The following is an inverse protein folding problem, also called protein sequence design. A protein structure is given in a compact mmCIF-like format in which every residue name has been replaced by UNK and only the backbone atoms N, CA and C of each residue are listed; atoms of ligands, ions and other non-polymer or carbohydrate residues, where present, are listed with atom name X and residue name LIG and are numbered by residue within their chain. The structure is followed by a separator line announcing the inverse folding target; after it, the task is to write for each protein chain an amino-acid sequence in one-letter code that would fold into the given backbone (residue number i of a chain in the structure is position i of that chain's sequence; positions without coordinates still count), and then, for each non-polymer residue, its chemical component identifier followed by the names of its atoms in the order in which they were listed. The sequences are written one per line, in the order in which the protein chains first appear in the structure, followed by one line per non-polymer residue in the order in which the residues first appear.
data_IF_375478105986
#
_entry.id   IF_375478105986
#
_cell.length_a   1.000
_cell.length_b   1.000
_cell.length_c   1.000
_cell.angle_alpha   90.00
_cell.angle_beta   90.00
_cell.angle_gamma   90.00
#
_symmetry.space_group_name_H-M   'P 1'
#
loop_
_entity.id
_entity.type
_entity.pdbx_description
1 polymer ?
#
# COMPACT_ATOMS: atom_id res chain seq x y z
N UNK A 1 25.83 58.63 16.07
CA UNK A 1 27.24 58.79 17.08
C UNK A 1 27.16 56.77 17.14
N UNK A 2 28.27 56.27 16.60
CA UNK A 2 29.35 55.83 16.99
C UNK A 2 29.22 54.72 18.11
N UNK A 3 29.70 53.59 18.01
CA UNK A 3 30.75 52.96 17.77
C UNK A 3 31.43 51.83 17.67
N UNK A 4 31.90 51.27 15.93
CA UNK A 4 33.00 50.12 15.34
C UNK A 4 34.01 49.91 16.91
N UNK A 5 34.16 48.62 16.96
CA UNK A 5 35.41 47.90 17.86
C UNK A 5 35.51 46.32 17.04
N UNK A 6 36.66 46.53 15.91
CA UNK A 6 37.55 45.78 15.21
C UNK A 6 38.81 45.29 16.18
N UNK A 7 38.40 44.43 16.42
CA UNK A 7 40.77 43.92 16.61
C UNK A 7 40.61 42.07 16.74
N UNK A 8 41.40 41.77 15.42
CA UNK A 8 43.17 41.41 15.02
C UNK A 8 43.45 40.20 15.03
N UNK A 9 43.79 39.55 14.18
CA UNK A 9 44.82 38.60 14.53
C UNK A 9 46.04 38.40 15.24
N UNK A 10 46.37 36.93 15.15
CA UNK A 10 47.89 36.68 15.29
C UNK A 10 47.92 35.07 14.89
N UNK A 11 48.80 35.21 13.78
CA UNK A 11 49.25 33.90 13.44
C UNK A 11 50.47 33.35 13.97
N UNK A 12 51.15 32.46 14.15
CA UNK A 12 53.10 32.46 14.34
C UNK A 12 53.03 30.91 13.92
N UNK A 13 54.25 30.79 12.74
CA UNK A 13 54.31 29.45 12.36
C UNK A 13 55.72 29.15 12.71
N UNK A 14 56.21 28.15 11.75
CA UNK A 14 57.84 27.41 11.69
C UNK A 14 57.68 26.30 13.12
N UNK A 15 58.35 25.16 13.23
CA UNK A 15 59.13 24.58 11.81
C UNK A 15 59.94 23.37 12.00
N UNK A 16 60.39 22.74 10.88
CA UNK A 16 61.68 22.05 10.89
C UNK A 16 61.95 20.84 11.59
N UNK A 17 61.70 19.53 11.14
CA UNK A 17 63.05 18.57 10.21
C UNK A 17 63.59 18.08 11.12
N UNK A 18 64.10 16.85 10.80
CA UNK A 18 65.58 16.10 10.30
C UNK A 18 65.05 14.38 11.03
N UNK A 19 65.61 13.93 10.16
CA UNK A 19 66.20 12.36 9.84
C UNK A 19 65.87 11.59 10.70
N UNK A 20 65.79 9.86 10.49
CA UNK A 20 65.88 8.73 9.68
C UNK A 20 66.57 8.09 11.06
N UNK A 21 66.16 6.58 10.67
CA UNK A 21 67.11 5.73 10.33
C UNK A 21 66.11 4.45 10.12
N UNK A 22 66.59 3.82 8.67
CA UNK A 22 66.35 2.33 8.06
C UNK A 22 66.70 1.27 9.23
N UNK A 23 65.76 0.20 9.12
CA UNK A 23 65.86 -1.09 9.60
C UNK A 23 64.93 -1.92 9.49
N UNK A 24 65.16 -2.92 8.29
CA UNK A 24 64.20 -3.61 7.89
C UNK A 24 64.30 -4.74 8.97
N UNK A 25 63.23 -5.43 9.34
CA UNK A 25 62.92 -6.66 9.94
C UNK A 25 61.86 -7.24 9.76
N UNK A 26 61.47 -8.32 8.58
CA UNK A 26 60.50 -9.34 8.41
C UNK A 26 58.95 -9.24 8.63
N UNK A 27 58.36 -9.62 7.84
CA UNK A 27 57.11 -9.88 8.09
C UNK A 27 56.11 -11.07 8.63
N UNK A 28 55.14 -10.44 9.32
CA UNK A 28 54.08 -11.17 9.50
C UNK A 28 52.53 -10.14 9.82
N UNK A 29 52.28 -10.89 8.54
CA UNK A 29 50.66 -10.16 8.43
C UNK A 29 49.45 -10.63 9.07
N UNK A 30 49.60 -9.72 10.23
CA UNK A 30 48.43 -9.85 10.66
C UNK A 30 46.88 -9.15 9.85
N UNK A 31 46.46 -9.75 8.98
CA UNK A 31 44.90 -8.99 8.68
C UNK A 31 44.23 -8.76 9.97
N UNK A 32 43.48 -7.35 9.90
CA UNK A 32 42.24 -7.09 10.98
C UNK A 32 41.16 -8.79 10.53
N UNK A 33 40.82 -8.96 11.62
CA UNK A 33 39.65 -10.01 11.45
C UNK A 33 38.61 -9.70 10.71
N UNK A 34 38.47 -10.55 9.64
CA UNK A 34 37.15 -10.00 8.80
C UNK A 34 36.03 -9.94 9.47
N UNK A 35 35.16 -9.58 9.05
CA UNK A 35 33.67 -8.49 9.37
C UNK A 35 32.84 -10.65 9.04
N UNK A 36 32.18 -10.91 9.81
CA UNK A 36 31.26 -12.28 9.11
C UNK A 36 30.58 -11.21 8.13
N UNK A 37 30.56 -12.39 6.97
CA UNK A 37 29.96 -12.33 6.34
C UNK A 37 28.22 -11.64 6.68
N UNK A 38 27.89 -10.41 6.11
CA UNK A 38 26.15 -9.96 6.30
C UNK A 38 25.37 -11.28 5.45
N UNK A 39 24.46 -11.49 6.43
CA UNK A 39 24.20 -12.38 6.25
C UNK A 39 23.25 -11.53 4.85
N UNK A 40 23.31 -12.18 3.96
CA UNK A 40 22.67 -11.96 2.47
C UNK A 40 21.22 -12.44 2.62
N UNK A 41 20.10 -11.42 3.31
CA UNK A 41 18.96 -11.90 3.46
C UNK A 41 18.74 -12.41 2.13
N UNK A 42 18.18 -13.35 2.30
CA UNK A 42 17.23 -14.30 0.81
C UNK A 42 16.48 -13.39 0.67
N UNK A 43 16.97 -12.58 -0.15
CA UNK A 43 15.30 -11.73 -0.71
C UNK A 43 14.60 -12.34 -2.34
N UNK A 44 13.15 -12.94 -2.08
CA UNK A 44 12.76 -13.35 -2.22
C UNK A 44 12.99 -12.82 -3.91
N UNK A 45 13.62 -13.27 -4.87
CA UNK A 45 13.50 -12.44 -6.44
C UNK A 45 12.16 -12.54 -6.43
N UNK A 46 11.78 -11.11 -6.51
CA UNK A 46 10.68 -11.47 -7.17
C UNK A 46 10.19 -11.48 -8.48
N UNK A 47 9.42 -12.57 -9.26
CA UNK A 47 9.48 -13.18 -10.25
C UNK A 47 8.81 -12.51 -11.17
N UNK A 48 10.43 -12.21 -12.14
CA UNK A 48 10.31 -10.99 -12.64
C UNK A 48 9.82 -12.01 -14.57
N UNK A 49 8.71 -12.96 -14.12
CA UNK A 49 8.30 -13.29 -15.85
C UNK A 49 9.03 -14.87 -16.65
N UNK A 50 9.68 -15.33 -15.42
CA UNK A 50 9.88 -16.68 -15.93
C UNK A 50 8.82 -18.15 -15.65
N UNK A 51 7.89 -17.98 -16.29
CA UNK A 51 7.11 -18.94 -16.62
C UNK A 51 6.84 -20.13 -15.82
N UNK A 52 7.09 -19.58 -14.61
CA UNK A 52 6.90 -20.78 -12.62
C UNK A 52 5.83 -20.00 -12.31
N UNK A 53 4.41 -20.89 -11.78
CA UNK A 53 3.28 -19.85 -11.03
C UNK A 53 4.38 -19.24 -10.20
N UNK A 54 3.58 -18.24 -9.68
CA UNK A 54 4.25 -17.24 -8.34
C UNK A 54 4.33 -18.10 -7.12
N UNK A 55 4.90 -17.94 -6.48
CA UNK A 55 5.21 -18.56 -4.82
C UNK A 55 3.69 -18.11 -3.77
N UNK A 56 3.46 -16.89 -4.68
CA UNK A 56 2.14 -16.23 -3.45
C UNK A 56 0.67 -16.61 -4.89
N UNK A 57 1.03 -17.51 -5.43
CA UNK A 57 -0.34 -17.61 -6.21
C UNK A 57 -0.53 -19.63 -5.32
N UNK A 58 -2.56 -19.08 -4.91
CA UNK A 58 -3.07 -20.21 -4.09
C UNK A 58 -4.47 -20.21 -4.37
N UNK A 59 -4.57 -21.37 -5.76
CA UNK A 59 -5.96 -21.53 -6.17
C UNK A 59 -6.88 -21.20 -5.39
N UNK A 60 -7.21 -21.96 -4.08
CA UNK A 60 -8.39 -21.89 -3.24
C UNK A 60 -8.79 -20.72 -3.09
N UNK A 61 -7.79 -20.03 -2.96
CA UNK A 61 -8.07 -18.42 -2.49
C UNK A 61 -8.06 -17.34 -3.56
N UNK A 62 -7.48 -17.93 -4.91
CA UNK A 62 -7.99 -17.15 -6.35
C UNK A 62 -9.18 -17.18 -6.45
N UNK A 63 -9.55 -18.51 -6.39
CA UNK A 63 -11.44 -19.07 -6.71
C UNK A 63 -12.18 -18.64 -5.31
N UNK A 64 -12.17 -17.91 -4.36
CA UNK A 64 -12.74 -17.58 -3.26
C UNK A 64 -13.12 -16.03 -3.61
N UNK A 65 -12.01 -15.66 -3.87
CA UNK A 65 -11.89 -14.05 -4.60
C UNK A 65 -12.80 -13.81 -5.30
N UNK A 66 -12.74 -14.42 -6.44
CA UNK A 66 -13.73 -14.26 -7.84
C UNK A 66 -14.94 -14.46 -7.09
N UNK A 67 -15.06 -15.75 -6.73
CA UNK A 67 -16.76 -15.65 -5.96
C UNK A 67 -17.34 -14.89 -5.36
N UNK A 68 -16.35 -14.01 -4.56
CA UNK A 68 -17.11 -13.22 -3.00
C UNK A 68 -17.50 -11.67 -4.32
N UNK A 69 -16.60 -11.89 -5.74
CA UNK A 69 -16.82 -10.40 -6.10
C UNK A 69 -18.04 -9.97 -6.93
N UNK A 70 -18.89 -11.56 -6.84
CA UNK A 70 -20.05 -11.81 -7.87
C UNK A 70 -21.33 -11.46 -6.63
N UNK A 71 -21.07 -11.85 -5.08
CA UNK A 71 -21.77 -11.51 -3.88
C UNK A 71 -22.22 -10.67 -3.41
N UNK A 72 -23.58 -10.80 -2.49
CA UNK A 72 -23.63 -8.87 -2.07
C UNK A 72 -23.43 -9.00 -1.21
N UNK A 73 -23.23 -7.83 0.02
CA UNK A 73 -22.32 -7.55 0.98
C UNK A 73 -23.90 -7.83 1.95
N UNK A 74 -23.20 -8.29 3.10
CA UNK A 74 -24.11 -8.25 4.65
C UNK A 74 -23.76 -6.84 5.00
N UNK A 75 -24.81 -6.29 5.75
CA UNK A 75 -24.50 -5.22 6.91
C UNK A 75 -25.38 -3.87 6.00
N UNK A 76 -25.25 -2.08 6.68
CA UNK A 76 -25.67 -1.60 6.56
C UNK A 76 -25.79 -0.95 4.50
N UNK A 77 -26.93 -0.27 3.84
CA UNK A 77 -26.76 0.23 2.68
C UNK A 77 -26.01 1.09 2.80
N UNK A 78 -25.53 1.77 1.92
CA UNK A 78 -24.44 2.85 1.82
C UNK A 78 -23.65 3.05 2.66
N UNK A 79 -23.34 2.08 3.34
CA UNK A 79 -22.10 1.99 4.68
C UNK A 79 -20.66 1.21 4.08
N UNK A 80 -20.44 1.07 3.29
CA UNK A 80 -19.46 -0.06 2.20
C UNK A 80 -18.30 -0.71 3.52
N UNK A 81 -17.92 0.87 4.59
CA UNK A 81 -16.76 0.58 5.44
C UNK A 81 -17.56 -0.51 6.42
N UNK A 82 -18.86 -0.72 6.53
CA UNK A 82 -19.24 -1.49 7.63
C UNK A 82 -19.91 -3.06 6.73
N UNK A 83 -19.76 -2.99 6.27
CA UNK A 83 -20.11 -4.14 4.72
C UNK A 83 -19.20 -4.97 4.81
N UNK A 84 -20.08 -6.28 5.08
CA UNK A 84 -18.91 -7.62 4.87
C UNK A 84 -19.55 -8.65 3.94
N UNK A 85 -18.81 -9.65 3.17
CA UNK A 85 -18.33 -10.26 2.28
C UNK A 85 -18.68 -12.02 2.94
N UNK A 86 -19.59 -12.68 3.24
CA UNK A 86 -19.33 -14.05 3.46
C UNK A 86 -18.62 -14.01 5.31
N UNK A 87 -19.29 -13.69 5.87
CA UNK A 87 -18.29 -13.19 7.52
C UNK A 87 -18.18 -14.32 7.91
N UNK A 88 -17.45 -14.98 8.85
CA UNK A 88 -16.99 -15.98 9.72
C UNK A 88 -16.96 -15.55 10.80
N UNK A 89 -18.18 -15.43 11.88
CA UNK A 89 -17.91 -14.50 13.28
C UNK A 89 -17.04 -15.15 14.07
N UNK A 90 -16.61 -14.19 14.86
CA UNK A 90 -15.24 -14.71 15.99
C UNK A 90 -16.25 -13.64 17.48
N UNK A 91 -16.16 -14.62 18.32
CA UNK A 91 -16.78 -14.33 19.41
C UNK A 91 -15.44 -13.30 20.69
N UNK A 92 -15.63 -12.17 20.58
CA UNK A 92 -14.89 -11.11 21.01
C UNK A 92 -15.45 -10.80 22.57
N UNK A 93 -16.38 -11.65 23.51
CA UNK A 93 -16.14 -11.57 24.80
C UNK A 93 -15.53 -11.19 25.73
N UNK A 94 -14.40 -11.89 25.12
CA UNK A 94 -13.02 -12.22 26.18
C UNK A 94 -12.30 -10.73 26.00
N UNK A 95 -12.51 -9.85 25.45
CA UNK A 95 -11.86 -8.00 25.18
C UNK A 95 -13.00 -7.36 25.51
N UNK A 96 -14.11 -7.96 26.26
CA UNK A 96 -14.77 -6.34 26.52
C UNK A 96 -14.66 -5.69 27.57
N UNK A 97 -14.88 -4.83 27.26
CA UNK A 97 -14.67 -3.82 28.68
C UNK A 97 -15.36 -3.48 29.52
N UNK A 98 -15.34 -3.15 31.20
CA UNK A 98 -16.26 -3.22 32.15
C UNK A 98 -16.94 -1.61 31.41
N UNK A 99 -15.98 -0.66 31.36
CA UNK A 99 -16.66 0.74 30.74
C UNK A 99 -15.71 1.09 29.45
N UNK A 100 -16.24 1.31 28.32
CA UNK A 100 -15.78 1.56 27.53
C UNK A 100 -15.74 3.36 26.75
N UNK A 101 -15.95 3.80 28.02
CA UNK A 101 -16.31 5.74 28.01
C UNK A 101 -14.69 5.72 27.89
N UNK A 102 -13.61 5.19 28.13
CA UNK A 102 -12.50 6.03 27.97
C UNK A 102 -11.43 5.49 27.35
N UNK A 103 -11.78 4.99 25.94
CA UNK A 103 -10.86 4.00 25.23
C UNK A 103 -9.43 4.78 24.66
N UNK A 104 -8.10 4.33 24.80
CA UNK A 104 -6.94 4.42 24.15
C UNK A 104 -6.86 3.59 22.82
N UNK A 105 -7.34 4.59 21.44
CA UNK A 105 -6.59 3.29 20.19
C UNK A 105 -5.30 3.50 20.19
N UNK A 106 -4.59 2.70 19.41
CA UNK A 106 -3.10 2.91 18.80
C UNK A 106 -3.91 2.18 17.74
N UNK A 107 -2.69 2.76 16.64
CA UNK A 107 -2.23 2.50 15.10
C UNK A 107 -1.07 2.74 14.93
N UNK A 108 -0.10 1.40 14.84
CA UNK A 108 1.02 1.15 13.75
C UNK A 108 0.96 1.03 11.99
N UNK A 109 1.43 2.26 11.50
CA UNK A 109 0.89 2.57 10.51
C UNK A 109 2.11 2.20 9.44
N UNK A 110 2.17 1.28 8.59
CA UNK A 110 3.55 1.46 7.49
C UNK A 110 4.08 3.32 7.12
N UNK A 111 3.32 3.85 6.55
CA UNK A 111 3.81 4.79 6.26
C UNK A 111 2.54 5.68 5.80
N UNK A 112 2.90 7.32 5.31
CA UNK A 112 1.92 8.35 4.25
C UNK A 112 2.53 8.11 3.31
N UNK A 113 3.39 7.56 2.76
CA UNK A 113 3.84 7.99 1.60
C UNK A 113 3.44 7.82 0.01
N UNK A 114 2.10 7.55 -0.11
CA UNK A 114 1.82 8.16 -1.10
C UNK A 114 0.27 8.66 -0.94
N UNK A 115 -0.90 8.98 -1.74
CA UNK A 115 -2.01 9.48 -1.86
C UNK A 115 -3.20 8.83 -0.97
N UNK A 116 -3.16 7.77 -1.37
CA UNK A 116 -4.02 6.58 -1.05
C UNK A 116 -3.75 6.44 0.50
N UNK A 117 -2.88 6.21 1.15
CA UNK A 117 -2.77 6.16 2.56
C UNK A 117 -2.80 7.71 2.98
N UNK A 118 -2.25 8.57 2.64
CA UNK A 118 -2.60 9.85 2.89
C UNK A 118 -4.20 10.39 3.01
N UNK A 119 -5.37 9.92 2.22
CA UNK A 119 -6.41 9.84 2.06
C UNK A 119 -6.61 9.13 2.99
N UNK A 120 -6.56 7.98 3.43
CA UNK A 120 -7.34 7.01 4.52
C UNK A 120 -7.12 7.08 5.48
N UNK A 121 -5.67 7.65 5.97
CA UNK A 121 -4.85 8.17 7.35
C UNK A 121 -6.14 9.27 8.07
N UNK A 122 -6.35 10.02 6.69
CA UNK A 122 -7.59 11.40 7.18
C UNK A 122 -8.90 11.08 7.06
N UNK A 123 -9.13 9.48 6.75
CA UNK A 123 -10.74 9.19 6.76
C UNK A 123 -10.43 8.00 8.39
N UNK A 124 -9.83 7.75 8.65
CA UNK A 124 -9.39 7.38 10.02
C UNK A 124 -9.88 7.78 10.79
N UNK A 125 -8.80 8.89 11.03
CA UNK A 125 -9.17 10.06 12.00
C UNK A 125 -10.55 10.66 11.98
N UNK A 126 -10.92 10.89 11.09
CA UNK A 126 -12.15 11.48 10.61
C UNK A 126 -13.15 10.46 11.42
N UNK A 127 -13.35 8.73 11.17
CA UNK A 127 -14.00 8.00 11.88
C UNK A 127 -13.29 8.08 13.29
N UNK A 128 -12.29 8.00 13.79
CA UNK A 128 -12.05 7.94 14.93
C UNK A 128 -13.12 9.10 16.02
N UNK A 129 -13.09 10.79 15.59
CA UNK A 129 -13.76 11.73 15.65
C UNK A 129 -15.43 12.09 16.07
N UNK A 130 -15.85 10.09 14.93
CA UNK A 130 -17.52 10.24 15.13
C UNK A 130 -17.48 9.52 16.63
N UNK A 131 -16.61 9.08 17.33
CA UNK A 131 -16.69 7.79 18.39
C UNK A 131 -16.26 9.26 19.97
N UNK A 132 -17.08 9.44 20.46
CA UNK A 132 -16.70 10.19 21.70
C UNK A 132 -15.70 9.24 23.12
N UNK A 133 -16.20 7.93 22.85
CA UNK A 133 -15.65 6.66 23.66
C UNK A 133 -14.03 6.67 23.25
N UNK A 134 -13.41 7.14 21.97
CA UNK A 134 -12.23 7.04 22.03
C UNK A 134 -11.66 8.61 22.80
N UNK A 135 -11.39 8.59 24.07
CA UNK A 135 -10.86 9.83 24.34
C UNK A 135 -9.18 9.77 23.86
N UNK A 136 -8.34 8.66 23.36
CA UNK A 136 -7.27 9.19 22.84
C UNK A 136 -6.92 7.99 21.73
N UNK A 137 -6.05 8.49 20.49
CA UNK A 137 -5.81 8.45 19.30
C UNK A 137 -4.13 7.91 19.14
N UNK A 138 -3.49 7.25 19.75
CA UNK A 138 -2.14 7.55 19.23
C UNK A 138 -1.67 6.59 17.92
N UNK A 139 -1.11 7.38 16.92
CA UNK A 139 -0.34 6.90 15.95
C UNK A 139 0.72 7.29 15.85
N UNK A 140 1.61 5.33 15.46
CA UNK A 140 3.12 6.11 14.77
C UNK A 140 3.58 5.52 13.89
N UNK A 141 4.38 6.29 13.12
CA UNK A 141 4.19 6.36 11.58
C UNK A 141 5.78 5.33 11.38
N UNK A 142 6.19 4.45 10.42
CA UNK A 142 6.70 3.55 10.17
C UNK A 142 7.85 4.36 9.21
N UNK A 143 7.41 4.94 8.23
CA UNK A 143 7.85 5.83 7.10
C UNK A 143 8.48 4.45 5.87
N UNK A 144 7.81 3.68 5.68
CA UNK A 144 8.04 2.64 4.77
C UNK A 144 8.83 1.64 5.49
N UNK A 145 9.52 2.01 6.84
CA UNK A 145 10.86 0.57 7.49
C UNK A 145 10.39 -0.31 8.63
N UNK A 146 10.67 -1.33 8.32
CA UNK A 146 10.36 -2.65 8.59
C UNK A 146 10.77 -2.32 9.92
N UNK A 147 12.00 -2.16 10.19
CA UNK A 147 12.60 -1.80 11.38
C UNK A 147 12.30 -0.89 12.85
N UNK A 148 11.78 0.38 11.73
CA UNK A 148 11.17 0.90 12.94
C UNK A 148 9.58 0.61 13.11
N UNK A 149 8.95 0.02 12.43
CA UNK A 149 7.61 -0.69 12.84
C UNK A 149 7.53 -1.12 13.99
N UNK A 150 8.51 -2.19 14.18
CA UNK A 150 8.59 -3.87 14.55
C UNK A 150 8.73 -2.55 16.32
N UNK A 151 9.67 -1.58 15.95
CA UNK A 151 9.77 -1.20 17.31
C UNK A 151 8.61 -0.52 17.62
N UNK A 152 7.60 0.40 17.17
CA UNK A 152 6.34 0.99 16.90
C UNK A 152 5.49 -0.03 17.59
N UNK A 153 5.16 -1.00 16.99
CA UNK A 153 4.45 -2.39 17.59
C UNK A 153 4.64 -2.47 19.05
N UNK A 154 6.05 -3.01 19.03
CA UNK A 154 6.52 -3.44 20.38
C UNK A 154 6.34 -2.10 21.99
N UNK A 155 6.54 -0.90 21.63
CA UNK A 155 6.32 0.31 21.97
C UNK A 155 5.08 0.48 22.49
N UNK A 156 3.62 0.37 21.19
CA UNK A 156 2.14 0.77 21.43
C UNK A 156 1.83 -0.54 22.66
N UNK A 157 1.70 -2.08 21.69
CA UNK A 157 1.52 -2.89 22.90
C UNK A 157 2.03 -3.22 24.42
N UNK A 158 2.90 -2.58 24.76
CA UNK A 158 3.99 -2.12 26.07
C UNK A 158 2.75 -1.04 26.70
N UNK A 159 2.39 -0.25 26.21
CA UNK A 159 1.54 1.06 26.52
C UNK A 159 0.15 0.61 26.99
N UNK A 160 -0.83 1.25 27.47
CA UNK A 160 -2.26 0.91 27.99
C UNK A 160 -3.07 1.27 26.73
N UNK A 161 -2.82 0.45 26.05
CA UNK A 161 -4.12 0.83 24.11
C UNK A 161 -4.76 -0.20 24.71
N UNK A 162 -6.03 0.22 24.61
CA UNK A 162 -7.40 -1.04 24.51
C UNK A 162 -7.15 -2.24 23.27
N UNK A 163 -6.51 -1.70 21.86
CA UNK A 163 -6.54 -2.06 21.24
C UNK A 163 -5.62 -1.68 20.33
N UNK A 164 -5.01 -2.21 19.33
CA UNK A 164 -3.87 -2.03 18.39
C UNK A 164 -4.11 -2.34 16.93
N UNK A 165 -4.43 -1.36 15.85
CA UNK A 165 -4.59 -1.33 14.96
C UNK A 165 -2.89 -1.77 14.21
N UNK A 166 -2.58 -2.24 13.38
CA UNK A 166 -1.57 -2.49 12.42
C UNK A 166 -1.96 -2.47 10.85
N UNK A 167 -1.38 -1.55 10.37
CA UNK A 167 -1.23 -1.85 8.72
C UNK A 167 0.09 -2.04 8.45
N UNK A 168 0.55 -2.99 8.30
CA UNK A 168 2.00 -3.98 7.98
C UNK A 168 2.69 -3.38 7.05
N UNK A 169 4.05 -2.83 6.68
CA UNK A 169 4.54 -2.31 5.82
C UNK A 169 5.36 -3.42 4.62
N UNK A 170 5.49 -4.87 5.23
CA UNK A 170 6.46 -6.34 4.56
C UNK A 170 5.43 -7.00 4.99
N UNK A 171 4.87 -8.49 5.09
CA UNK A 171 3.82 -9.63 5.36
C UNK A 171 4.92 -10.25 6.55
N UNK A 172 6.52 -10.59 6.04
CA UNK A 172 7.19 -11.80 6.45
C UNK A 172 7.85 -11.00 7.77
N UNK A 173 8.00 -10.02 7.72
CA UNK A 173 8.94 -9.38 8.61
C UNK A 173 8.51 -8.80 10.01
N UNK A 174 6.59 -8.01 9.19
CA UNK A 174 6.07 -7.74 10.77
C UNK A 174 5.80 -9.17 11.60
N UNK A 175 5.60 -9.84 11.10
CA UNK A 175 4.56 -11.00 11.43
C UNK A 175 5.05 -11.31 13.05
N UNK A 176 6.53 -11.72 13.07
CA UNK A 176 6.74 -11.76 14.86
C UNK A 176 6.72 -10.61 15.87
N UNK A 177 6.69 -9.56 15.36
CA UNK A 177 5.85 -8.14 16.08
C UNK A 177 4.74 -8.04 16.31
N UNK A 178 3.88 -8.32 15.14
CA UNK A 178 2.44 -8.79 15.42
C UNK A 178 2.37 -9.80 16.68
N UNK A 179 2.15 -11.28 16.31
CA UNK A 179 2.29 -12.60 16.79
C UNK A 179 3.01 -12.14 18.62
N UNK A 180 3.86 -10.96 18.71
CA UNK A 180 4.45 -10.34 20.52
C UNK A 180 2.97 -9.96 20.72
N UNK A 181 2.32 -8.80 19.76
CA UNK A 181 1.47 -7.77 20.52
C UNK A 181 0.26 -8.77 20.49
N UNK A 182 0.01 -9.85 20.04
CA UNK A 182 -1.94 -10.48 20.31
C UNK A 182 -1.50 -10.83 21.80
N UNK A 183 -0.14 -10.78 22.12
CA UNK A 183 -0.33 -12.02 23.60
C UNK A 183 -0.42 -10.73 24.83
N UNK A 184 -0.64 -9.70 24.08
CA UNK A 184 -1.05 -8.17 25.10
C UNK A 184 -2.33 -7.36 24.80
N UNK A 185 -2.77 -7.23 23.75
CA UNK A 185 -3.72 -6.51 23.50
C UNK A 185 -4.03 -7.14 22.43
N UNK A 186 -5.59 -6.88 22.47
CA UNK A 186 -6.42 -7.65 21.02
C UNK A 186 -5.65 -6.53 19.48
N UNK A 187 -5.35 -7.24 18.86
CA UNK A 187 -5.32 -6.58 17.67
C UNK A 187 -5.93 -6.71 16.19
N UNK A 188 -6.02 -5.57 15.51
CA UNK A 188 -6.82 -5.71 14.35
C UNK A 188 -6.06 -5.27 13.07
N UNK A 189 -5.45 -6.36 12.41
CA UNK A 189 -5.15 -6.10 10.64
C UNK A 189 -5.55 -5.62 9.75
N UNK A 190 -4.92 -5.06 9.18
CA UNK A 190 -6.08 -4.30 7.77
C UNK A 190 -5.08 -3.88 6.63
N UNK A 191 -5.65 -3.87 5.51
CA UNK A 191 -4.88 -3.35 4.02
C UNK A 191 -3.54 -4.90 3.75
N UNK A 192 -2.29 -4.62 4.30
CA UNK A 192 -1.61 -6.15 4.24
C UNK A 192 -1.56 -6.83 5.64
N UNK A 193 -1.84 -8.07 4.92
CA UNK A 193 -2.03 -9.14 5.90
C UNK A 193 -0.53 -9.90 6.53
N UNK A 194 -0.67 -10.45 7.23
CA UNK A 194 0.56 -11.07 8.57
C UNK A 194 1.11 -12.80 8.02
N UNK A 195 1.73 -13.44 8.14
CA UNK A 195 1.66 -15.11 8.35
C UNK A 195 1.26 -15.47 9.62
N UNK A 196 0.37 -15.03 10.33
CA UNK A 196 0.06 -15.40 11.69
C UNK A 196 -1.90 -15.14 11.60
N UNK A 197 -2.54 -15.91 12.55
CA UNK A 197 -3.69 -15.67 12.69
C UNK A 197 -4.37 -15.56 13.81
N UNK A 198 -3.08 -14.80 14.78
CA UNK A 198 -3.64 -14.39 16.10
C UNK A 198 -4.11 -13.10 16.21
N UNK A 199 -4.25 -12.30 15.29
CA UNK A 199 -5.23 -11.07 15.15
C UNK A 199 -6.86 -11.46 15.30
N UNK A 200 -7.08 -10.38 15.91
CA UNK A 200 -9.06 -10.80 16.51
C UNK A 200 -9.68 -10.59 15.03
N UNK A 201 -9.37 -9.64 14.23
CA UNK A 201 -10.32 -10.02 12.22
C UNK A 201 -8.91 -9.34 11.63
N UNK A 202 -8.88 -9.55 10.57
CA UNK A 202 -8.26 -8.81 9.21
C UNK A 202 -9.39 -8.33 8.47
N UNK A 203 -8.84 -7.01 8.06
CA UNK A 203 -10.03 -6.00 7.81
C UNK A 203 -8.72 -5.57 6.05
N UNK A 204 -9.82 -6.29 4.99
CA UNK A 204 -9.22 -5.78 3.90
C UNK A 204 -10.51 -5.69 2.95
N UNK A 205 -10.43 -5.28 1.60
CA UNK A 205 -11.12 -5.31 0.35
C UNK A 205 -11.55 -7.05 0.23
N UNK A 206 -11.98 -7.32 -0.36
CA UNK A 206 -12.17 -9.22 -1.23
C UNK A 206 -10.25 -9.35 -1.12
N UNK A 207 -9.93 -8.58 -1.98
CA UNK A 207 -8.18 -9.09 -2.27
C UNK A 207 -7.22 -8.93 -3.71
N UNK A 208 -6.25 -9.22 -3.08
CA UNK A 208 -5.46 -8.98 -4.52
C UNK A 208 -5.86 -9.63 -5.49
N UNK A 209 -6.13 -11.26 -5.94
CA UNK A 209 -6.53 -11.91 -7.00
C UNK A 209 -7.72 -11.32 -7.48
N UNK A 210 -8.86 -10.67 -7.20
CA UNK A 210 -9.72 -10.31 -7.69
C UNK A 210 -9.21 -8.92 -8.87
N UNK A 211 -8.31 -8.03 -8.17
CA UNK A 211 -8.09 -6.71 -8.76
C UNK A 211 -7.44 -6.93 -9.87
N UNK A 212 -6.32 -8.40 -9.51
CA UNK A 212 -5.54 -8.74 -10.59
C UNK A 212 -5.67 -9.20 -11.21
N UNK A 213 -6.99 -9.99 -11.16
CA UNK A 213 -7.88 -10.73 -12.15
C UNK A 213 -8.73 -9.51 -13.64
N UNK A 214 -9.10 -9.33 -12.82
CA UNK A 214 -9.97 -8.22 -13.41
C UNK A 214 -9.63 -7.20 -14.34
N UNK A 215 -8.32 -6.84 -14.32
CA UNK A 215 -7.65 -5.74 -14.42
C UNK A 215 -7.40 -6.49 -15.76
N UNK A 216 -6.36 -7.95 -15.39
CA UNK A 216 -5.46 -8.45 -16.64
C UNK A 216 -6.99 -9.14 -18.05
N UNK A 217 -7.77 -9.45 -17.09
CA UNK A 217 -9.09 -10.03 -18.42
C UNK A 217 -9.69 -8.50 -18.96
N UNK A 218 -9.61 -7.70 -18.72
CA UNK A 218 -10.30 -6.75 -19.42
C UNK A 218 -8.78 -6.23 -20.48
N UNK A 219 -7.58 -6.46 -20.33
CA UNK A 219 -6.68 -5.94 -21.22
C UNK A 219 -6.89 -7.61 -22.04
N UNK A 220 -6.65 -8.86 -21.54
CA UNK A 220 -6.77 -9.57 -22.39
C UNK A 220 -7.91 -9.70 -23.98
N UNK A 221 -9.57 -8.90 -23.16
CA UNK A 221 -10.45 -8.48 -24.09
C UNK A 221 -10.29 -7.95 -25.12
N UNK A 222 -9.69 -6.33 -24.70
CA UNK A 222 -9.72 -5.04 -25.56
C UNK A 222 -8.14 -5.06 -26.32
N UNK A 223 -6.89 -5.92 -26.07
CA UNK A 223 -6.12 -5.79 -26.53
C UNK A 223 -5.47 -6.82 -27.62
N UNK A 224 -5.64 -6.66 -28.84
CA UNK A 224 -5.43 -7.41 -30.20
C UNK A 224 -4.56 -8.52 -29.54
N UNK A 225 -4.52 -9.81 -30.39
CA UNK A 225 -3.47 -11.27 -30.28
C UNK A 225 -2.42 -10.87 -30.68
N UNK A 226 -1.46 -11.04 -29.72
CA UNK A 226 0.25 -11.20 -29.93
C UNK A 226 0.84 -9.81 -29.27
N UNK A 227 -0.40 -8.60 -28.65
CA UNK A 227 -0.42 -7.31 -28.14
C UNK A 227 0.63 -7.46 -27.02
N UNK A 228 1.10 -6.22 -27.27
CA UNK A 228 2.39 -6.38 -26.03
C UNK A 228 1.63 -5.87 -24.89
N UNK A 229 1.97 -6.21 -23.94
CA UNK A 229 1.85 -5.88 -22.28
C UNK A 229 2.98 -5.09 -21.53
N UNK A 230 3.08 -4.27 -21.17
CA UNK A 230 4.22 -3.34 -19.70
C UNK A 230 2.95 -3.80 -19.04
N UNK A 231 3.75 -4.61 -17.37
CA UNK A 231 3.29 -4.26 -16.33
C UNK A 231 4.06 -3.57 -15.46
N UNK A 232 3.35 -2.59 -14.74
CA UNK A 232 3.72 -1.83 -13.84
C UNK A 232 3.03 -2.20 -12.31
N UNK A 233 4.22 -2.44 -11.40
CA UNK A 233 4.23 -2.64 -10.34
C UNK A 233 4.37 -1.97 -9.21
N UNK A 234 4.17 -2.06 -8.22
CA UNK A 234 3.90 -0.79 -7.33
C UNK A 234 5.94 -1.35 -6.33
N UNK A 235 5.47 -3.08 -5.58
CA UNK A 235 6.75 -3.29 -4.56
C UNK A 235 6.72 -4.32 -4.60
N UNK A 236 7.93 -5.07 -4.35
CA UNK A 236 7.98 -6.47 -4.48
C UNK A 236 7.79 -7.16 -2.39
N UNK A 237 7.37 -7.99 -2.36
CA UNK A 237 7.14 -8.99 -0.66
C UNK A 237 6.13 -8.24 -0.02
N UNK A 238 5.03 -7.69 -0.49
CA UNK A 238 3.93 -7.39 -0.31
C UNK A 238 2.51 -7.81 -0.50
N UNK A 239 2.21 -8.71 0.16
CA UNK A 239 1.05 -9.51 0.10
C UNK A 239 0.04 -9.35 -1.43
N UNK A 240 -0.59 -8.66 -0.74
CA UNK A 240 -1.83 -7.70 -1.95
C UNK A 240 -1.48 -7.42 -3.10
N UNK A 241 0.20 -7.31 -3.37
CA UNK A 241 0.39 -6.59 -4.70
C UNK A 241 1.25 -7.57 -5.23
N UNK A 242 1.31 -8.78 -4.69
CA UNK A 242 2.25 -10.19 -5.13
C UNK A 242 0.81 -11.20 -5.78
N UNK A 243 0.11 -10.91 -4.51
CA UNK A 243 -1.38 -11.66 -5.57
C UNK A 243 -2.31 -10.92 -6.44
N UNK A 244 -2.19 -9.52 -6.59
CA UNK A 244 -2.55 -8.98 -7.56
C UNK A 244 -1.90 -9.28 -9.17
N UNK A 245 -0.85 -9.40 -9.23
CA UNK A 245 0.12 -9.47 -9.96
C UNK A 245 0.07 -11.22 -10.42
N UNK A 246 0.30 -12.00 -8.91
CA UNK A 246 0.42 -13.98 -9.88
C UNK A 246 -0.99 -14.08 -10.42
N UNK A 247 -2.11 -12.74 -10.22
CA UNK A 247 -3.74 -13.49 -10.69
C UNK A 247 -3.43 -13.04 -11.81
N UNK A 248 -3.04 -11.78 -11.97
CA UNK A 248 -2.66 -11.19 -13.69
C UNK A 248 -1.87 -11.76 -14.63
N UNK A 249 -0.44 -12.81 -13.98
CA UNK A 249 -0.32 -13.68 -14.80
C UNK A 249 -0.84 -14.58 -15.43
N UNK A 250 -1.61 -15.34 -14.69
CA UNK A 250 -2.48 -16.09 -14.85
C UNK A 250 -3.05 -15.95 -15.77
N UNK A 251 -3.92 -14.93 -16.06
CA UNK A 251 -4.82 -14.18 -17.05
C UNK A 251 -3.73 -14.29 -18.19
N UNK A 252 -2.90 -13.82 -18.41
CA UNK A 252 -1.63 -13.36 -19.24
C UNK A 252 -1.51 -14.69 -19.79
N UNK A 253 -0.67 -15.75 -18.90
CA UNK A 253 -0.33 -17.04 -19.58
C UNK A 253 -1.39 -17.97 -20.22
N UNK A 254 -2.41 -17.42 -19.94
CA UNK A 254 -3.53 -18.20 -20.48
C UNK A 254 -3.82 -17.51 -22.13
N UNK A 255 -3.53 -16.32 -22.04
CA UNK A 255 -3.73 -15.55 -23.50
C UNK A 255 -2.86 -15.67 -24.44
N UNK A 256 -2.65 -15.26 -25.80
CA UNK A 256 -1.86 -14.56 -26.54
C UNK A 256 -0.91 -13.44 -26.18
N UNK A 257 -1.64 -12.52 -25.35
CA UNK A 257 -0.77 -11.29 -25.05
C UNK A 257 0.92 -11.64 -24.13
N UNK A 258 1.84 -10.91 -25.08
CA UNK A 258 2.94 -10.85 -25.23
C UNK A 258 3.65 -10.20 -23.64
N UNK A 259 3.46 -10.07 -22.76
CA UNK A 259 4.21 -9.19 -21.68
C UNK A 259 5.69 -8.97 -21.85
N UNK A 260 6.28 -8.01 -21.88
CA UNK A 260 7.14 -7.66 -22.74
C UNK A 260 7.96 -7.10 -21.63
N UNK A 261 7.95 -6.64 -20.62
CA UNK A 261 8.47 -5.74 -19.79
C UNK A 261 7.59 -5.58 -18.37
N UNK A 262 8.13 -6.10 -16.79
CA UNK A 262 7.69 -6.13 -15.97
C UNK A 262 8.41 -5.01 -14.82
N UNK A 263 7.74 -4.39 -14.61
CA UNK A 263 8.79 -3.19 -13.41
C UNK A 263 8.13 -2.74 -12.47
N UNK A 264 9.32 -2.48 -11.87
CA UNK A 264 8.54 -1.76 -10.73
C UNK A 264 8.68 -0.20 -10.08
N UNK A 265 7.65 0.55 -10.07
CA UNK A 265 7.53 2.13 -9.85
C UNK A 265 7.90 2.63 -8.14
N UNK A 266 7.86 1.77 -7.48
CA UNK A 266 7.64 2.13 -5.56
C UNK A 266 6.64 3.17 -5.65
N UNK A 267 5.23 3.11 -6.25
CA UNK A 267 4.40 4.09 -6.58
C UNK A 267 4.81 5.74 -7.01
N UNK A 268 6.10 5.56 -7.49
CA UNK A 268 5.91 7.09 -8.01
C UNK A 268 5.39 7.53 -9.08
N UNK A 269 5.18 8.72 -9.66
CA UNK A 269 4.70 9.00 -10.84
C UNK A 269 5.81 9.41 -12.03
N UNK A 270 6.60 9.82 -11.58
CA UNK A 270 8.09 10.43 -12.12
C UNK A 270 9.07 8.66 -12.54
N UNK A 271 8.92 8.00 -12.06
CA UNK A 271 9.64 6.59 -12.19
C UNK A 271 8.86 6.07 -12.89
N UNK A 272 7.84 6.03 -12.83
CA UNK A 272 6.22 5.29 -13.87
C UNK A 272 6.40 5.52 -15.17
N UNK A 273 6.51 6.94 -15.52
CA UNK A 273 6.51 8.01 -16.65
C UNK A 273 8.37 7.33 -17.18
N UNK A 274 9.42 7.20 -16.39
CA UNK A 274 10.66 7.19 -16.84
C UNK A 274 10.39 5.41 -17.61
N UNK A 275 9.88 5.01 -17.16
CA UNK A 275 9.92 3.27 -17.34
C UNK A 275 8.86 3.17 -18.51
N UNK A 276 7.77 3.59 -18.55
CA UNK A 276 6.80 4.26 -19.57
C UNK A 276 7.82 4.69 -20.97
N UNK A 277 8.62 5.45 -20.77
CA UNK A 277 9.39 6.48 -22.10
C UNK A 277 10.55 5.24 -22.53
N UNK A 278 11.21 4.29 -21.61
CA UNK A 278 11.88 3.67 -21.52
C UNK A 278 11.53 2.07 -22.62
N UNK A 279 10.59 2.09 -21.92
CA UNK A 279 9.81 0.78 -22.37
C UNK A 279 9.33 0.96 -24.23
N UNK A 280 8.68 2.17 -24.43
CA UNK A 280 8.41 2.62 -25.55
C UNK A 280 9.39 2.98 -26.60
N UNK A 281 10.97 3.48 -26.14
CA UNK A 281 12.03 3.11 -26.84
C UNK A 281 12.44 2.07 -27.22
N UNK A 282 12.27 0.75 -25.97
CA UNK A 282 13.14 -0.59 -26.56
C UNK A 282 12.53 -1.76 -27.05
N UNK A 283 10.70 -1.38 -26.95
CA UNK A 283 9.80 -2.40 -27.49
C UNK A 283 9.21 -1.60 -28.69
N UNK A 284 9.09 -0.26 -29.04
CA UNK A 284 8.54 0.46 -30.06
C UNK A 284 6.70 0.55 -29.43
N UNK A 285 6.09 0.26 -30.26
CA UNK A 285 4.59 0.18 -29.17
C UNK A 285 4.19 -0.84 -28.20
N UNK A 286 3.70 -0.09 -27.56
CA UNK A 286 3.13 -1.12 -26.50
C UNK A 286 1.56 -0.97 -26.56
N UNK A 287 0.94 -2.22 -26.71
CA UNK A 287 -0.96 -2.41 -26.97
C UNK A 287 -1.45 -2.37 -25.94
N UNK A 288 -0.77 -2.56 -24.13
CA UNK A 288 -1.74 -2.06 -23.14
C UNK A 288 -0.70 -2.31 -22.14
N UNK A 289 -1.22 -1.55 -20.89
CA UNK A 289 -0.68 -1.32 -20.04
C UNK A 289 -1.59 -1.66 -18.15
N UNK A 290 -0.54 -3.26 -18.11
CA UNK A 290 -1.22 -3.32 -16.54
C UNK A 290 -0.56 -2.67 -15.60
N UNK A 291 -1.79 -2.18 -14.48
CA UNK A 291 -0.92 -1.54 -13.06
C UNK A 291 -1.93 -2.23 -12.10
N UNK A 292 -1.41 -2.37 -10.78
CA UNK A 292 -1.36 -2.35 -9.64
C UNK A 292 -1.79 -1.38 -8.82
N UNK A 293 -1.67 -0.24 -9.03
CA UNK A 293 -1.83 0.92 -8.37
C UNK A 293 -2.42 2.12 -9.55
N UNK A 294 -3.41 3.15 -8.73
CA UNK A 294 -3.66 4.17 -9.90
C UNK A 294 -2.64 5.34 -9.47
N UNK A 295 -2.16 5.54 -8.33
CA UNK A 295 -1.07 6.37 -8.55
C UNK A 295 -0.24 6.65 -9.44
N UNK A 296 0.26 6.29 -10.24
CA UNK A 296 0.80 6.22 -11.71
C UNK A 296 0.43 5.86 -13.02
N UNK A 297 -0.43 5.78 -12.91
CA UNK A 297 -1.77 5.64 -13.81
C UNK A 297 -1.97 6.82 -15.06
N UNK A 298 -1.91 8.03 -14.46
CA UNK A 298 -1.45 9.25 -15.14
C UNK A 298 -0.33 9.96 -15.58
N UNK A 299 0.30 9.05 -14.97
CA UNK A 299 1.74 9.08 -15.70
C UNK A 299 2.22 8.73 -16.65
N UNK A 300 2.06 7.33 -16.51
CA UNK A 300 1.98 6.64 -17.66
C UNK A 300 1.15 7.36 -19.16
N UNK A 301 -0.01 7.59 -18.83
CA UNK A 301 -1.04 8.45 -20.05
C UNK A 301 0.01 9.46 -20.56
N UNK A 302 0.49 10.19 -19.96
CA UNK A 302 1.27 11.09 -20.34
C UNK A 302 2.67 10.92 -20.91
N UNK A 303 2.89 9.72 -20.54
CA UNK A 303 4.33 9.35 -20.94
C UNK A 303 4.47 8.68 -22.45
N UNK A 304 2.95 8.25 -22.75
CA UNK A 304 2.37 7.97 -23.96
C UNK A 304 1.87 9.44 -25.33
N UNK A 305 1.54 10.35 -24.48
CA UNK A 305 1.16 11.40 -25.07
C UNK A 305 2.83 12.23 -25.49
N UNK A 306 3.68 12.54 -24.05
CA UNK A 306 4.99 13.18 -24.69
C UNK A 306 5.86 12.23 -25.80
N UNK A 307 5.58 10.78 -25.60
CA UNK A 307 6.46 10.56 -27.25
C UNK A 307 5.10 10.38 -28.53
N UNK A 308 3.88 11.30 -28.85
CA UNK A 308 3.51 11.71 -29.38
C UNK A 308 2.70 10.00 -30.17
N UNK A 309 2.17 8.95 -29.28
CA UNK A 309 1.61 8.36 -29.16
C UNK A 309 0.03 7.85 -28.53
N UNK A 310 -0.77 7.14 -29.02
CA UNK A 310 -2.11 6.89 -28.82
C UNK A 310 -1.94 6.19 -27.25
N UNK A 311 -2.94 6.39 -26.57
CA UNK A 311 -2.93 5.67 -25.09
C UNK A 311 -3.53 4.34 -24.93
N UNK A 312 -3.05 3.19 -25.31
CA UNK A 312 -3.31 2.08 -25.48
C UNK A 312 -4.10 1.79 -23.71
N UNK A 313 -5.43 0.67 -24.09
CA UNK A 313 -6.15 0.15 -23.25
C UNK A 313 -5.06 0.08 -21.60
N UNK A 314 -5.36 0.46 -20.64
CA UNK A 314 -4.84 0.63 -19.84
C UNK A 314 -5.24 0.35 -18.14
N UNK A 315 -4.94 0.19 -17.19
CA UNK A 315 -5.80 -0.16 -15.65
C UNK A 315 -5.40 0.66 -14.92
N UNK A 316 -6.14 1.03 -14.04
CA UNK A 316 -5.93 2.08 -12.65
C UNK A 316 -6.38 1.85 -11.76
N UNK A 317 -6.44 2.79 -10.80
CA UNK A 317 -7.73 2.89 -9.36
C UNK A 317 -8.76 3.92 -9.35
N UNK A 318 -9.52 4.34 -8.65
CA UNK A 318 -10.41 5.11 -8.66
C UNK A 318 -9.91 6.69 -7.72
N UNK A 319 -8.77 6.78 -8.82
CA UNK A 319 -7.90 8.30 -8.36
C UNK A 319 -8.26 9.37 -8.95
N UNK A 320 -8.60 10.12 -8.47
CA UNK A 320 -9.70 11.46 -9.05
C UNK A 320 -8.95 11.86 -10.56
N UNK A 321 -7.69 12.20 -10.36
CA UNK A 321 -7.40 12.81 -11.93
C UNK A 321 -6.94 11.52 -12.61
N UNK A 322 -6.69 10.35 -12.60
CA UNK A 322 -6.87 9.28 -13.48
C UNK A 322 -8.19 9.05 -13.92
N UNK A 323 -9.07 9.39 -13.21
CA UNK A 323 -10.61 9.10 -13.75
C UNK A 323 -10.90 10.31 -14.06
N UNK A 324 -10.64 11.69 -14.17
CA UNK A 324 -10.89 12.60 -14.95
C UNK A 324 -10.01 12.11 -15.81
N UNK A 325 -8.94 12.24 -16.52
CA UNK A 325 -8.21 11.87 -17.82
C UNK A 325 -8.78 10.89 -18.43
N UNK A 326 -9.35 9.73 -18.02
CA UNK A 326 -10.12 8.94 -18.29
C UNK A 326 -11.41 9.25 -19.19
N UNK A 327 -12.06 10.51 -18.42
CA UNK A 327 -13.42 11.20 -18.96
C UNK A 327 -12.59 11.73 -20.13
N UNK A 328 -11.89 12.86 -19.62
CA UNK A 328 -11.37 13.82 -20.28
C UNK A 328 -11.28 13.35 -22.14
N UNK A 329 -10.17 12.52 -21.67
CA UNK A 329 -9.02 11.88 -23.49
C UNK A 329 -9.87 10.69 -24.01
N UNK A 330 -11.13 10.35 -23.42
CA UNK A 330 -12.18 9.15 -23.88
C UNK A 330 -10.82 7.82 -24.01
N UNK A 331 -10.73 7.63 -22.42
CA UNK A 331 -9.25 6.24 -22.65
C UNK A 331 -9.85 4.64 -22.55
N UNK A 332 -9.70 3.86 -23.23
CA UNK A 332 -9.97 2.80 -23.12
C UNK A 332 -9.60 2.09 -21.72
N UNK A 333 -10.26 2.43 -20.57
CA UNK A 333 -9.63 1.53 -19.49
C UNK A 333 -10.47 0.82 -18.26
N UNK A 334 -9.99 0.44 -17.14
CA UNK A 334 -10.81 -0.21 -16.66
C UNK A 334 -9.98 0.23 -14.73
N UNK A 335 -10.94 0.46 -13.87
CA UNK A 335 -10.24 0.61 -12.65
C UNK A 335 -10.90 -0.20 -11.67
N UNK A 336 -10.64 -1.64 -11.21
CA UNK A 336 -10.65 -2.08 -9.82
C UNK A 336 -10.28 -1.57 -8.68
N UNK A 337 -11.12 -1.12 -7.75
CA UNK A 337 -10.73 -0.32 -6.87
C UNK A 337 -10.46 -0.84 -5.53
N UNK A 338 -9.76 -0.38 -5.14
CA UNK A 338 -9.10 -0.17 -3.86
C UNK A 338 -9.45 0.50 -2.19
N UNK A 339 -10.57 0.68 -2.37
CA UNK A 339 -11.34 1.56 -1.80
C UNK A 339 -10.75 2.32 -0.19
N UNK A 340 -10.55 3.56 -0.42
CA UNK A 340 -9.59 4.45 1.29
C UNK A 340 -10.63 4.16 2.31
N UNK A 341 -12.37 4.27 2.23
CA UNK A 341 -13.06 3.99 3.21
C UNK A 341 -12.92 2.52 3.83
N UNK A 342 -11.97 1.65 3.67
CA UNK A 342 -11.18 1.02 4.73
C UNK A 342 -10.49 1.07 5.98
N UNK A 343 -10.39 2.17 5.32
CA UNK A 343 -9.36 2.94 6.97
C UNK A 343 -10.28 2.90 7.84
N UNK A 344 -11.80 3.33 7.66
CA UNK A 344 -12.74 3.15 8.94
C UNK A 344 -13.12 2.18 9.47
N UNK A 345 -12.97 0.92 8.57
CA UNK A 345 -13.37 -0.56 9.39
C UNK A 345 -12.32 -0.86 10.97
N UNK A 346 -11.42 -0.70 10.75
CA UNK A 346 -10.56 -1.09 11.85
C UNK A 346 -10.92 -0.11 13.25
N UNK A 347 -11.23 1.00 13.01
CA UNK A 347 -12.00 1.69 14.37
C UNK A 347 -12.91 1.24 14.66
N UNK A 348 -13.90 1.04 13.92
CA UNK A 348 -15.36 0.27 14.02
C UNK A 348 -15.06 -1.34 14.71
N UNK A 349 -14.16 -2.36 14.39
CA UNK A 349 -13.95 -3.31 14.34
C UNK A 349 -13.06 -3.08 16.32
N UNK A 350 -12.16 -2.19 16.13
CA UNK A 350 -11.67 -2.00 17.64
C UNK A 350 -13.02 -1.85 18.16
N UNK A 351 -13.59 -0.76 18.38
CA UNK A 351 -14.87 -0.91 19.32
C UNK A 351 -15.88 -1.79 19.47
N UNK A 352 -16.39 -2.26 18.56
CA UNK A 352 -17.30 -3.80 18.56
C UNK A 352 -16.46 -4.89 19.38
N UNK A 353 -15.10 -4.94 19.26
CA UNK A 353 -14.58 -6.14 19.90
C UNK A 353 -14.14 -5.96 21.54
N UNK A 354 -14.14 -3.86 21.75
CA UNK A 354 -14.12 -3.66 22.90
C UNK A 354 -15.23 -3.49 23.91
N UNK A 355 -16.46 -3.34 22.97
CA UNK A 355 -18.51 -4.00 23.57
C UNK A 355 -17.89 -5.19 23.45
N UNK A 356 -17.07 -6.26 23.12
CA UNK A 356 -17.57 -7.76 23.37
C UNK A 356 -18.62 -8.38 22.42
N UNK A 357 -18.74 -7.27 20.94
CA UNK A 357 -19.78 -8.01 20.37
C UNK A 357 -18.47 -8.61 19.44
N UNK A 358 -19.71 -9.59 18.22
CA UNK A 358 -18.86 -10.20 17.54
C UNK A 358 -17.99 -9.97 16.32
N UNK A 359 -17.03 -10.34 15.84
CA UNK A 359 -16.78 -9.52 14.11
C UNK A 359 -16.38 -10.53 13.56
N UNK A 360 -15.88 -10.61 12.10
CA UNK A 360 -15.60 -11.29 11.35
C UNK A 360 -13.90 -11.73 11.53
N UNK A 361 -13.52 -12.57 11.83
CA UNK A 361 -12.41 -12.85 11.04
C UNK A 361 -11.44 -12.72 10.16
N UNK A 362 -12.08 -12.39 8.91
CA UNK A 362 -11.64 -11.81 7.90
C UNK A 362 -12.96 -10.68 7.09
N UNK A 363 -12.58 -9.59 7.56
CA UNK A 363 -13.72 -8.51 7.39
C UNK A 363 -13.43 -7.88 6.00
N UNK A 364 -13.94 -9.01 4.87
CA UNK A 364 -14.14 -8.30 3.78
C UNK A 364 -15.11 -7.91 3.28
N UNK A 365 -14.31 -6.45 2.86
CA UNK A 365 -15.41 -5.02 2.73
C UNK A 365 -15.45 -5.91 0.67
N UNK A 366 -16.35 -4.99 0.41
CA UNK A 366 -17.04 -4.74 -1.02
C UNK A 366 -15.40 -4.08 -1.60
N UNK A 367 -15.09 -4.55 -3.51
CA UNK A 367 -14.44 -4.22 -3.93
C UNK A 367 -14.77 -3.80 -5.38
N UNK A 368 -15.81 -2.86 -5.43
CA UNK A 368 -16.30 -2.68 -6.85
C UNK A 368 -15.31 -2.29 -7.85
N UNK A 369 -15.67 -2.38 -9.32
CA UNK A 369 -14.58 -2.25 -10.38
C UNK A 369 -15.79 -0.89 -11.04
N UNK A 370 -14.53 -0.24 -11.24
CA UNK A 370 -14.72 1.04 -12.41
C UNK A 370 -14.81 0.47 -13.63
N UNK A 371 -15.72 0.97 -14.78
CA UNK A 371 -15.74 0.44 -16.18
C UNK A 371 -16.11 1.61 -16.80
N UNK A 372 -16.43 1.83 -18.08
CA UNK A 372 -17.18 3.08 -19.28
C UNK A 372 -18.62 3.38 -18.25
N UNK A 373 -19.08 2.20 -18.35
CA UNK A 373 -20.54 2.44 -18.10
C UNK A 373 -20.78 3.20 -16.70
N UNK A 374 -19.90 3.03 -15.40
CA UNK A 374 -20.09 3.22 -14.57
C UNK A 374 -19.26 4.70 -14.55
N UNK A 375 -18.08 4.67 -14.79
CA UNK A 375 -17.39 6.27 -14.71
C UNK A 375 -17.69 7.62 -13.73
N UNK A 376 -18.90 7.67 -14.35
CA UNK A 376 -19.70 9.18 -14.12
C UNK A 376 -20.23 9.15 -12.60
N UNK A 377 -20.26 7.84 -11.95
CA UNK A 377 -20.80 7.87 -10.64
C UNK A 377 -19.79 8.21 -9.71
N UNK A 378 -18.21 7.74 -10.22
CA UNK A 378 -17.60 8.05 -9.27
C UNK A 378 -16.61 9.12 -9.35
N UNK A 379 -16.85 9.60 -10.72
CA UNK A 379 -16.11 11.39 -10.93
C UNK A 379 -16.41 12.19 -9.15
N UNK A 380 -15.74 13.03 -8.79
CA UNK A 380 -15.95 13.97 -7.97
C UNK A 380 -15.33 15.36 -7.95
N UNK A 381 -16.48 15.94 -8.71
CA UNK A 381 -16.53 17.51 -9.21
C UNK A 381 -15.84 18.27 -8.08
N UNK A 382 -14.91 18.90 -8.35
CA UNK A 382 -14.22 19.88 -6.75
C UNK A 382 -13.31 19.27 -5.92
N UNK A 383 -13.21 17.91 -6.08
CA UNK A 383 -11.57 17.18 -4.83
C UNK A 383 -10.50 17.47 -5.53
N UNK A 384 -9.80 17.35 -5.65
CA UNK A 384 -8.28 17.41 -5.17
C UNK A 384 -7.84 16.27 -6.39
N UNK A 385 -6.75 16.41 -7.12
CA UNK A 385 -6.68 15.36 -8.30
C UNK A 385 -6.15 13.63 -7.16
N UNK A 386 -5.09 14.15 -6.16
CA UNK A 386 -4.75 13.02 -5.40
C UNK A 386 -6.07 12.47 -4.72
N UNK A 387 -7.24 12.79 -4.74
CA UNK A 387 -7.97 12.02 -4.15
C UNK A 387 -8.91 11.06 -4.37
N UNK A 388 -9.57 9.65 -3.74
CA UNK A 388 -9.88 8.72 -3.86
C UNK A 388 -11.80 8.78 -4.09
N UNK A 389 -12.08 8.10 -5.12
CA UNK A 389 -13.05 8.27 -5.59
C UNK A 389 -14.27 7.58 -3.99
N UNK A 390 -13.72 6.47 -3.99
CA UNK A 390 -14.29 5.49 -3.16
C UNK A 390 -13.46 5.88 -1.45
N UNK A 391 -13.93 7.10 -1.04
CA UNK A 391 -13.40 7.29 0.35
C UNK A 391 -14.58 7.39 1.73
N UNK A 392 -15.66 7.08 0.93
CA UNK A 392 -16.61 6.68 2.27
C UNK A 392 -17.20 8.01 3.04
N UNK A 393 -15.93 9.19 2.71
CA UNK A 393 -15.80 10.29 3.48
C UNK A 393 -17.12 11.38 3.19
N UNK A 394 -17.79 11.33 2.55
CA UNK A 394 -18.85 12.20 1.93
C UNK A 394 -20.10 12.67 2.87
N UNK A 395 -20.27 11.48 3.89
CA UNK A 395 -21.40 12.16 4.83
C UNK A 395 -20.24 12.57 6.46
N UNK A 396 -19.29 12.68 6.04
CA UNK A 396 -18.14 13.32 7.59
C UNK A 396 -18.15 14.41 7.89
N UNK A 397 -17.99 14.90 8.64
CA UNK A 397 -17.99 16.46 9.18
C UNK A 397 -16.58 16.91 8.52
N UNK A 398 -17.04 17.93 7.85
CA UNK A 398 -15.96 19.19 7.27
C UNK A 398 -15.73 18.75 5.77
N UNK A 399 -16.57 17.77 5.29
CA UNK A 399 -16.05 16.86 4.06
C UNK A 399 -16.82 18.58 2.82
N UNK A 400 -16.47 18.65 1.96
CA UNK A 400 -15.53 18.55 1.45
C UNK A 400 -14.04 19.31 1.61
N UNK A 401 -14.19 19.87 2.38
CA UNK A 401 -12.68 21.22 2.78
C UNK A 401 -12.04 20.23 3.41
N UNK A 402 -12.06 19.34 4.11
CA UNK A 402 -10.92 18.86 5.01
C UNK A 402 -10.23 17.71 4.21
N UNK A 403 -10.85 17.40 3.11
CA UNK A 403 -10.07 16.62 2.41
C UNK A 403 -9.75 17.67 0.76
N UNK A 404 -9.79 18.66 1.08
CA UNK A 404 -8.71 19.32 0.07
C UNK A 404 -10.07 19.92 -1.44
N UNK A 405 -10.57 19.32 -0.67
CA UNK A 405 -12.07 20.02 -2.15
C UNK A 405 -12.57 21.37 -2.11
N UNK A 406 -13.32 21.92 -2.39
CA UNK A 406 -13.86 23.46 -2.77
C UNK A 406 -15.45 23.02 -2.55
#
# INVERSE_FOLDING_TARGET
MTAIRTVRRRALAAGAALLGAVLISSCTSDAPPESPPAASGSGSTADAGTGKQSTFFEQAEYDRQLALAGEKPEGPDGKPWEQMLNPEMVDTSQHKMADPSGIELCFSNAGVFNPWRQVGLKNMRAEVKLHKEITKFTVLDAQGKDDKQISDIQELAGRNCDALIVSPNTTATLTPAVKQACGKVPVIVFDRGVETDCAVTFVNPIGGYAYGAVAADFLVEKVKPRGKILALRISPGVDVLETRWSAAKVAFDKSELDVVDVKFTDGDPAKAKSIVTDALTRHGDIDGVWMDSGATAVAAVEAFEDAGKDVPPITGEDQQDFLQAWQDKDLTAIAPAYPTFQWRTPVIAALDILKGEDVPKEWKLPQPTITQDNLGDYLKPGMPPLHYAMCGCESMPGFPKDWGGK
#
